data_IF_412223853364
#
_entry.id   IF_412223853364
#
_cell.length_a   1.000
_cell.length_b   1.000
_cell.length_c   1.000
_cell.angle_alpha   90.00
_cell.angle_beta   90.00
_cell.angle_gamma   90.00
#
_symmetry.space_group_name_H-M   'P 1'
#
loop_
_entity.id
_entity.type
_entity.pdbx_description
1 polymer ?
#
# COMPACT_ATOMS: atom_id res chain seq x y z
N UNK A 1 -45.51 19.06 -14.26
CA UNK A 1 -44.64 20.89 -14.80
C UNK A 1 -42.91 20.60 -13.97
N UNK A 2 -42.05 20.23 -14.73
CA UNK A 2 -40.87 20.53 -14.08
C UNK A 2 -39.66 21.41 -14.33
N UNK A 3 -39.47 21.97 -13.85
CA UNK A 3 -38.40 23.17 -13.49
C UNK A 3 -36.64 22.87 -14.00
N UNK A 4 -36.64 22.26 -15.28
CA UNK A 4 -34.96 21.81 -15.13
C UNK A 4 -34.23 23.39 -14.82
N UNK A 5 -33.14 22.83 -13.46
CA UNK A 5 -32.73 24.04 -13.07
C UNK A 5 -31.37 24.15 -13.85
N UNK A 6 -31.24 25.23 -14.47
CA UNK A 6 -30.32 25.90 -15.39
C UNK A 6 -29.11 26.15 -14.94
N UNK A 7 -28.90 26.46 -13.22
CA UNK A 7 -27.64 26.73 -12.30
C UNK A 7 -26.07 26.50 -12.82
N UNK A 8 -26.52 24.80 -13.52
CA UNK A 8 -25.04 24.76 -13.96
C UNK A 8 -24.18 24.96 -14.96
N UNK A 9 -25.13 25.60 -16.07
CA UNK A 9 -24.56 25.59 -17.54
C UNK A 9 -24.08 27.41 -17.45
N UNK A 10 -24.60 28.37 -16.36
CA UNK A 10 -23.93 29.57 -16.18
C UNK A 10 -22.36 29.67 -15.69
N UNK A 11 -22.02 28.39 -15.00
CA UNK A 11 -21.08 28.33 -14.49
C UNK A 11 -19.72 28.20 -15.11
N UNK A 12 -20.06 27.06 -16.24
CA UNK A 12 -19.13 26.39 -17.55
C UNK A 12 -19.18 27.57 -18.16
N UNK A 13 -19.89 28.66 -18.23
CA UNK A 13 -19.74 29.65 -19.60
C UNK A 13 -18.66 30.53 -19.15
N UNK A 14 -18.88 30.78 -17.49
CA UNK A 14 -17.82 31.93 -17.01
C UNK A 14 -16.04 30.99 -16.97
N UNK A 15 -16.43 29.87 -16.71
CA UNK A 15 -15.17 29.11 -16.43
C UNK A 15 -14.15 29.10 -17.61
N UNK A 16 -15.12 28.84 -19.04
CA UNK A 16 -14.46 29.07 -20.35
C UNK A 16 -13.83 30.35 -20.75
N UNK A 17 -15.01 31.21 -20.57
CA UNK A 17 -14.56 32.54 -20.78
C UNK A 17 -13.31 33.05 -20.12
N UNK A 18 -12.93 32.97 -18.97
CA UNK A 18 -11.84 33.36 -17.71
C UNK A 18 -10.74 32.34 -18.78
N UNK A 19 -10.45 30.94 -18.77
CA UNK A 19 -9.85 30.36 -19.00
C UNK A 19 -9.24 31.01 -20.41
N UNK A 20 -10.08 30.89 -21.24
CA UNK A 20 -9.79 31.97 -23.06
C UNK A 20 -9.38 33.22 -22.55
N UNK A 21 -9.73 34.13 -21.57
CA UNK A 21 -8.97 35.32 -21.90
C UNK A 21 -7.74 35.04 -21.01
N UNK A 22 -7.06 33.56 -19.66
CA UNK A 22 -6.09 33.51 -19.77
C UNK A 22 -5.13 32.92 -20.73
N UNK A 23 -5.61 32.20 -21.76
CA UNK A 23 -4.69 31.44 -23.02
C UNK A 23 -4.04 32.60 -23.62
N UNK A 24 -4.93 34.13 -24.08
CA UNK A 24 -4.15 34.93 -24.50
C UNK A 24 -2.26 35.72 -24.03
N UNK A 25 -2.31 35.51 -23.08
CA UNK A 25 -1.48 36.14 -22.06
C UNK A 25 -0.36 34.64 -22.06
N UNK A 26 0.50 34.50 -23.14
CA UNK A 26 1.51 34.07 -23.20
C UNK A 26 2.41 33.92 -21.89
N UNK A 27 2.35 34.70 -20.74
CA UNK A 27 3.21 34.79 -19.85
C UNK A 27 2.33 33.94 -18.64
N UNK A 28 0.64 33.69 -18.59
CA UNK A 28 0.05 33.21 -17.25
C UNK A 28 0.54 31.41 -17.84
N UNK A 29 0.21 31.53 -19.73
CA UNK A 29 0.42 29.64 -20.26
C UNK A 29 1.67 29.41 -19.65
N UNK A 30 2.80 29.92 -20.01
CA UNK A 30 3.74 29.60 -19.77
C UNK A 30 4.25 29.25 -17.69
N UNK A 31 3.57 29.88 -16.98
CA UNK A 31 3.69 29.65 -15.56
C UNK A 31 2.68 28.48 -15.86
N UNK A 32 1.77 27.95 -16.04
CA UNK A 32 0.90 27.38 -16.05
C UNK A 32 1.19 25.88 -16.89
N UNK A 33 1.77 25.96 -17.76
CA UNK A 33 3.07 24.68 -18.04
C UNK A 33 4.17 24.42 -17.28
N UNK A 34 4.79 25.70 -16.81
CA UNK A 34 5.79 25.32 -15.66
C UNK A 34 5.61 24.47 -14.48
N UNK A 35 4.27 24.72 -13.80
CA UNK A 35 3.27 24.17 -12.64
C UNK A 35 2.86 22.91 -12.67
N UNK A 36 2.76 22.48 -14.55
CA UNK A 36 2.27 21.11 -14.84
C UNK A 36 3.73 20.31 -15.05
N UNK A 37 4.72 20.65 -15.43
CA UNK A 37 5.65 20.28 -15.68
C UNK A 37 6.07 20.06 -14.26
N UNK A 38 6.35 20.70 -13.17
CA UNK A 38 7.19 20.17 -11.99
C UNK A 38 6.15 19.22 -11.27
N UNK A 39 4.99 19.55 -11.39
CA UNK A 39 3.69 18.53 -10.62
C UNK A 39 4.10 16.97 -11.37
N UNK A 40 4.08 17.21 -12.66
CA UNK A 40 4.16 15.81 -13.59
C UNK A 40 5.97 15.39 -12.94
N UNK A 41 6.68 15.83 -12.86
CA UNK A 41 8.05 15.21 -11.96
C UNK A 41 7.81 14.93 -11.00
N UNK A 42 7.22 15.52 -9.82
CA UNK A 42 7.19 14.86 -8.53
C UNK A 42 6.18 13.75 -8.67
N UNK A 43 5.23 13.60 -9.55
CA UNK A 43 4.16 12.53 -9.75
C UNK A 43 4.75 10.98 -9.90
N UNK A 44 5.70 11.39 -11.07
CA UNK A 44 6.93 10.45 -11.18
C UNK A 44 7.50 10.05 -10.13
N UNK A 45 8.30 10.47 -9.31
CA UNK A 45 9.59 10.47 -8.92
C UNK A 45 9.36 9.87 -7.73
N UNK A 46 8.44 10.33 -7.02
CA UNK A 46 7.87 9.82 -5.39
C UNK A 46 7.26 8.75 -5.56
N UNK A 47 6.46 7.74 -6.77
CA UNK A 47 6.40 6.22 -6.43
C UNK A 47 7.72 5.77 -6.94
N UNK A 48 8.73 6.17 -7.75
CA UNK A 48 9.59 5.31 -7.89
C UNK A 48 10.92 5.08 -6.29
N UNK A 49 10.77 6.43 -5.44
CA UNK A 49 11.93 6.20 -4.40
C UNK A 49 10.69 5.41 -3.11
N UNK A 50 9.36 5.60 -3.30
CA UNK A 50 8.40 4.83 -2.68
C UNK A 50 8.92 2.98 -2.64
N UNK A 51 8.84 3.05 -3.70
CA UNK A 51 8.98 1.61 -4.64
C UNK A 51 10.36 1.00 -3.91
N UNK A 52 11.21 1.77 -4.20
CA UNK A 52 12.70 1.70 -3.86
C UNK A 52 13.27 1.48 -2.32
N UNK A 53 12.30 2.09 -1.94
CA UNK A 53 12.44 2.08 -0.30
C UNK A 53 11.82 0.41 0.19
N UNK A 54 10.48 0.58 0.03
CA UNK A 54 9.75 -0.48 0.38
C UNK A 54 10.07 -2.09 -0.29
N UNK A 55 11.16 -2.05 -1.51
CA UNK A 55 11.95 -3.30 -1.61
C UNK A 55 12.68 -2.95 -0.80
N UNK A 56 13.50 -2.44 -0.63
CA UNK A 56 14.79 -2.38 0.59
C UNK A 56 14.64 -2.83 2.16
N UNK A 57 13.50 -2.21 2.11
CA UNK A 57 12.95 -2.80 3.61
C UNK A 57 12.36 -4.21 3.54
N UNK A 58 11.70 -4.35 2.47
CA UNK A 58 11.43 -6.28 3.04
C UNK A 58 12.43 -7.07 2.50
N UNK A 59 13.33 -6.68 1.48
CA UNK A 59 14.08 -7.09 1.80
C UNK A 59 15.04 -7.38 2.93
N UNK A 60 15.34 -6.61 3.39
CA UNK A 60 16.19 -6.50 4.85
C UNK A 60 15.29 -7.44 5.88
N UNK A 61 14.07 -6.71 6.29
CA UNK A 61 12.88 -7.89 6.96
C UNK A 61 12.98 -9.22 6.74
N UNK A 62 13.10 -9.61 5.22
CA UNK A 62 12.79 -11.09 5.04
C UNK A 62 14.39 -11.86 5.27
N UNK A 63 15.19 -11.34 5.39
CA UNK A 63 16.41 -12.23 5.59
C UNK A 63 16.57 -11.89 6.94
N UNK A 64 15.84 -10.88 7.92
CA UNK A 64 16.47 -10.74 9.06
C UNK A 64 15.56 -12.09 9.69
N UNK A 65 14.24 -12.15 9.04
CA UNK A 65 13.38 -13.11 9.47
C UNK A 65 14.09 -15.11 8.91
N UNK A 66 14.60 -14.26 7.78
CA UNK A 66 15.38 -15.84 7.71
C UNK A 66 16.31 -16.32 8.50
N UNK A 67 16.86 -15.67 9.06
CA UNK A 67 18.14 -15.90 10.15
C UNK A 67 17.76 -16.01 11.65
N UNK A 68 16.63 -15.52 11.85
CA UNK A 68 16.40 -15.67 13.23
C UNK A 68 15.81 -17.01 13.68
N UNK A 69 16.31 -17.58 14.50
CA UNK A 69 15.97 -18.74 15.18
C UNK A 69 14.44 -18.86 16.13
N UNK A 70 13.84 -19.84 16.84
CA UNK A 70 13.02 -19.40 17.54
C UNK A 70 13.26 -18.71 19.02
N UNK A 71 14.63 -18.65 19.25
CA UNK A 71 14.68 -17.74 20.62
C UNK A 71 14.49 -16.19 20.61
N UNK A 72 15.03 -15.92 19.00
CA UNK A 72 14.54 -14.29 18.61
C UNK A 72 12.94 -14.22 18.37
N UNK A 73 12.44 -15.14 18.55
CA UNK A 73 11.02 -14.94 18.03
C UNK A 73 10.01 -14.87 18.95
N UNK A 74 10.94 -14.83 20.39
CA UNK A 74 10.34 -14.28 21.69
C UNK A 74 10.23 -12.93 22.26
N UNK A 75 11.05 -12.22 21.59
CA UNK A 75 11.06 -10.54 21.10
C UNK A 75 10.35 -10.14 20.06
N UNK A 76 10.42 -10.43 19.33
CA UNK A 76 9.73 -10.45 17.57
C UNK A 76 8.01 -9.79 18.30
N UNK A 77 7.64 -8.50 17.67
CA UNK A 77 6.50 -8.13 17.81
C UNK A 77 5.41 -8.94 17.43
N UNK A 78 4.12 -8.97 17.72
CA UNK A 78 2.71 -10.16 16.82
C UNK A 78 2.81 -10.41 15.30
N UNK A 79 2.67 -8.99 14.74
CA UNK A 79 2.77 -8.78 13.25
C UNK A 79 4.27 -9.49 12.67
N UNK A 80 5.58 -8.98 13.45
CA UNK A 80 6.57 -9.47 12.99
C UNK A 80 7.15 -10.94 13.05
N UNK A 81 5.73 -11.78 14.06
CA UNK A 81 6.30 -13.65 14.27
C UNK A 81 5.38 -13.19 12.98
N UNK A 82 4.04 -13.29 13.02
CA UNK A 82 2.94 -14.03 11.94
C UNK A 82 3.94 -13.72 10.15
N UNK A 83 4.32 -12.65 9.90
CA UNK A 83 5.72 -12.28 9.08
C UNK A 83 6.64 -13.49 9.42
N UNK A 84 7.68 -13.65 10.22
CA UNK A 84 8.39 -14.77 10.34
C UNK A 84 8.13 -16.24 10.18
N UNK A 85 6.57 -16.47 10.55
CA UNK A 85 5.93 -17.55 10.55
C UNK A 85 5.67 -17.99 8.96
N UNK A 86 4.96 -16.83 8.23
CA UNK A 86 4.81 -16.61 6.96
C UNK A 86 6.11 -16.81 5.92
N UNK A 87 7.38 -16.31 5.82
CA UNK A 87 8.44 -16.15 5.75
C UNK A 87 8.94 -18.18 5.66
N UNK A 88 8.82 -18.03 6.93
CA UNK A 88 9.59 -19.71 7.24
C UNK A 88 8.44 -21.09 6.51
N UNK A 89 7.04 -20.78 6.27
CA UNK A 89 6.16 -21.49 5.44
C UNK A 89 6.79 -21.37 4.46
N UNK A 90 7.20 -20.31 3.55
CA UNK A 90 7.24 -20.39 1.97
C UNK A 90 8.77 -20.88 1.49
N UNK A 91 9.59 -20.75 2.79
CA UNK A 91 10.50 -21.44 2.67
C UNK A 91 10.59 -23.27 2.04
N UNK A 92 9.64 -23.46 2.78
CA UNK A 92 8.88 -25.02 2.86
C UNK A 92 8.10 -25.11 1.48
N UNK A 93 7.94 -24.27 0.54
CA UNK A 93 7.01 -24.08 -0.47
C UNK A 93 5.62 -24.13 -0.25
N UNK A 94 5.25 -23.30 0.54
CA UNK A 94 3.71 -23.04 0.50
C UNK A 94 3.78 -21.63 0.01
N UNK A 95 2.81 -21.10 -0.83
CA UNK A 95 2.22 -19.95 -0.93
C UNK A 95 1.40 -19.29 0.35
N UNK A 96 1.75 -17.81 1.17
CA UNK A 96 0.70 -17.12 2.08
C UNK A 96 -0.12 -15.65 1.60
N UNK A 97 -0.69 -15.80 2.58
CA UNK A 97 -1.48 -14.44 2.66
C UNK A 97 -1.76 -14.34 4.08
N UNK A 98 -1.42 -12.86 4.42
CA UNK A 98 -1.88 -12.61 6.04
C UNK A 98 -3.02 -11.97 5.70
N UNK A 99 -3.94 -12.30 7.05
CA UNK A 99 -5.12 -12.02 7.49
C UNK A 99 -5.00 -10.34 7.46
N UNK A 100 -6.18 -9.59 7.35
CA UNK A 100 -6.29 -7.91 8.01
C UNK A 100 -6.69 -8.13 9.66
N UNK A 101 -5.49 -7.54 10.63
CA UNK A 101 -5.68 -8.11 11.74
C UNK A 101 -6.75 -7.63 13.02
N UNK A 102 -8.36 -7.34 11.97
CA UNK A 102 -9.30 -7.00 12.68
C UNK A 102 -10.51 -7.56 11.73
N UNK A 103 -11.29 -8.19 12.49
CA UNK A 103 -12.55 -9.07 11.46
C UNK A 103 -12.42 -10.25 11.15
N UNK A 104 -11.39 -10.96 11.34
CA UNK A 104 -10.37 -12.23 11.37
C UNK A 104 -10.73 -13.91 11.97
N UNK A 105 -11.78 -13.52 12.86
CA UNK A 105 -11.70 -14.49 13.31
C UNK A 105 -10.75 -15.45 14.14
N UNK A 106 -9.91 -15.09 14.14
CA UNK A 106 -8.48 -15.46 14.82
C UNK A 106 -7.63 -16.15 14.17
N UNK A 107 -7.90 -16.21 12.67
CA UNK A 107 -6.90 -16.53 11.92
C UNK A 107 -6.12 -15.59 11.02
N UNK A 108 -4.89 -15.59 11.38
CA UNK A 108 -3.65 -14.89 11.36
C UNK A 108 -2.95 -14.98 9.81
N UNK A 109 -3.09 -16.09 9.79
CA UNK A 109 -2.27 -16.37 8.27
C UNK A 109 -3.16 -17.61 7.38
N UNK A 110 -2.76 -17.36 6.26
CA UNK A 110 -3.95 -17.99 5.12
C UNK A 110 -2.69 -19.10 4.60
N UNK A 111 -2.03 -20.47 4.49
CA UNK A 111 -1.54 -20.96 3.54
C UNK A 111 -2.01 -21.71 2.27
N UNK A 112 -1.30 -21.68 1.65
CA UNK A 112 -1.45 -22.56 0.30
C UNK A 112 -0.29 -23.52 -0.40
N UNK A 113 -0.36 -24.69 -0.74
CA UNK A 113 0.21 -25.88 -1.04
C UNK A 113 -0.44 -26.88 -2.06
N UNK A 114 -0.50 -26.48 -3.46
CA UNK A 114 -1.33 -27.16 -4.04
C UNK A 114 -2.53 -27.26 -4.37
N UNK A 115 -3.21 -28.09 -3.54
CA UNK A 115 -4.59 -27.76 -4.00
C UNK A 115 -5.31 -28.09 -2.38
N UNK A 116 -4.38 -27.75 -1.49
CA UNK A 116 -4.82 -27.57 0.11
C UNK A 116 -4.45 -25.96 0.56
N UNK A 117 -5.31 -25.65 1.43
CA UNK A 117 -5.43 -24.24 2.23
C UNK A 117 -5.77 -24.67 3.59
N UNK A 118 -4.68 -24.32 4.16
CA UNK A 118 -4.49 -24.36 5.32
C UNK A 118 -5.00 -22.87 6.60
N UNK A 119 -5.78 -22.91 7.38
CA UNK A 119 -5.87 -21.53 7.95
C UNK A 119 -4.94 -21.85 9.29
N UNK A 120 -4.05 -20.53 9.78
CA UNK A 120 -3.09 -20.29 11.19
C UNK A 120 -3.61 -19.81 11.82
N UNK A 121 -3.40 -20.14 12.74
CA UNK A 121 -3.72 -19.17 14.29
C UNK A 121 -2.17 -19.26 14.65
N UNK A 122 -1.05 -18.29 14.98
CA UNK A 122 -0.41 -18.25 15.45
C UNK A 122 -0.44 -17.44 16.69
N UNK A 123 0.07 -18.10 17.81
CA UNK A 123 0.16 -17.54 19.56
C UNK A 123 1.49 -17.33 19.99
N UNK A 124 1.62 -15.83 20.21
CA UNK A 124 3.51 -15.90 20.45
C UNK A 124 3.47 -16.34 22.25
N UNK A 125 3.92 -16.90 22.58
CA UNK A 125 4.26 -17.26 24.21
C UNK A 125 5.22 -17.20 24.67
N UNK A 126 5.57 -16.29 25.84
CA UNK A 126 6.63 -16.15 26.13
C UNK A 126 7.13 -17.31 27.22
N UNK A 127 6.23 -18.12 27.37
CA UNK A 127 6.42 -19.54 28.69
C UNK A 127 5.82 -20.55 28.23
N UNK A 128 6.33 -21.36 28.82
CA UNK A 128 6.53 -23.34 29.18
C UNK A 128 5.23 -23.00 28.63
N UNK A 129 4.75 -24.28 28.00
CA UNK A 129 3.57 -24.94 27.57
C UNK A 129 3.40 -26.22 28.39
N UNK A 130 3.13 -26.16 29.43
CA UNK A 130 3.05 -27.68 30.33
C UNK A 130 1.71 -28.33 29.95
#
# INVERSE_FOLDING_TARGET
MARRSKSGCLGWLVIIGILAAVSESKEILSVIIGCFVVYAVFAVLGPIVDGISNSITRHSIRRKLLRSGLGEADYMSGEEFEQWIAVKMQTLGYEYSLTPGSGDFGADLILRKRREKTVVQAKRWIGPVE
#
